data_IF_264579490874
#
_entry.id   IF_264579490874
#
_cell.length_a   1.000
_cell.length_b   1.000
_cell.length_c   1.000
_cell.angle_alpha   90.00
_cell.angle_beta   90.00
_cell.angle_gamma   90.00
#
_symmetry.space_group_name_H-M   'P 1'
#
loop_
_entity.id
_entity.type
_entity.pdbx_description
1 polymer ?
#
# COMPACT_ATOMS: atom_id res chain seq x y z
N UNK A 1 15.01 -2.62 18.91
CA UNK A 1 13.63 -3.38 18.96
C UNK A 1 13.14 -2.99 17.58
N UNK A 2 13.39 -3.88 16.79
CA UNK A 2 12.67 -4.02 15.29
C UNK A 2 11.01 -4.15 15.73
N UNK A 3 9.98 -3.18 15.32
CA UNK A 3 9.00 -2.98 15.48
C UNK A 3 8.14 -4.09 14.31
N UNK A 4 8.00 -5.35 13.95
CA UNK A 4 7.32 -5.87 13.20
C UNK A 4 6.14 -5.48 12.99
N UNK A 5 5.83 -4.54 12.23
CA UNK A 5 4.78 -4.19 11.81
C UNK A 5 3.78 -5.19 10.58
N UNK A 6 2.57 -5.91 11.12
CA UNK A 6 2.27 -6.56 10.59
C UNK A 6 1.08 -6.13 9.57
N UNK A 7 0.80 -6.83 7.88
CA UNK A 7 0.03 -6.16 7.46
C UNK A 7 -1.76 -6.21 8.10
N UNK A 8 -2.43 -5.24 8.24
CA UNK A 8 -3.39 -5.42 8.80
C UNK A 8 -4.94 -5.01 8.00
N UNK A 9 -5.63 -6.41 7.54
CA UNK A 9 -6.95 -6.25 6.79
C UNK A 9 -8.35 -5.94 7.91
N UNK A 10 -8.44 -4.60 8.21
CA UNK A 10 -9.78 -4.18 8.61
C UNK A 10 -10.66 -4.03 7.71
N UNK A 11 -11.86 -5.50 8.23
CA UNK A 11 -13.05 -5.43 7.24
C UNK A 11 -13.69 -3.81 6.93
N UNK A 12 -13.70 -3.29 8.09
CA UNK A 12 -14.55 -1.92 8.08
C UNK A 12 -13.86 -0.82 8.11
N UNK A 13 -12.66 -0.85 7.58
CA UNK A 13 -11.64 0.21 7.08
C UNK A 13 -10.93 0.19 5.85
N UNK A 14 -11.14 1.58 5.23
CA UNK A 14 -11.37 1.65 3.96
C UNK A 14 -11.58 0.88 3.26
N UNK A 15 -12.76 0.27 3.38
CA UNK A 15 -13.69 -0.55 2.33
C UNK A 15 -13.31 -1.80 2.83
N UNK A 16 -12.62 -2.36 3.84
CA UNK A 16 -11.42 -3.52 3.94
C UNK A 16 -10.39 -3.84 2.95
N UNK A 17 -9.61 -2.81 2.71
CA UNK A 17 -8.37 -2.90 1.69
C UNK A 17 -6.94 -3.55 3.02
N UNK A 18 -6.45 -3.49 2.72
CA UNK A 18 -4.86 -4.01 3.27
C UNK A 18 -3.88 -2.89 3.83
N UNK A 19 -4.28 -2.66 5.28
CA UNK A 19 -2.90 -1.36 5.69
C UNK A 19 -2.19 -1.98 5.90
N UNK A 20 -0.79 -1.29 6.16
CA UNK A 20 0.74 -1.57 6.46
C UNK A 20 0.41 -1.06 8.28
N UNK A 21 0.42 -2.42 8.82
CA UNK A 21 0.41 -2.04 10.72
C UNK A 21 -0.77 -1.13 11.11
N UNK A 22 -0.16 -0.40 11.69
CA UNK A 22 -1.34 0.92 12.55
C UNK A 22 -1.30 2.16 11.55
N UNK A 23 -0.49 1.70 10.64
CA UNK A 23 -0.77 3.23 9.66
C UNK A 23 -2.10 3.25 9.09
N UNK A 24 -2.41 4.23 8.74
CA UNK A 24 -3.55 4.46 6.99
C UNK A 24 -3.10 4.44 5.85
N UNK A 25 -2.00 3.89 5.85
CA UNK A 25 -1.68 3.99 4.41
C UNK A 25 -1.60 2.67 3.89
N UNK A 26 -2.53 2.77 2.40
CA UNK A 26 -2.84 1.13 2.01
C UNK A 26 -1.65 0.31 1.29
N UNK A 27 -1.77 -0.75 1.24
CA UNK A 27 -0.75 -1.57 0.15
C UNK A 27 -1.19 -1.27 -1.30
N UNK A 28 -1.71 -0.96 -1.72
CA UNK A 28 -1.81 -0.71 -3.03
C UNK A 28 -1.45 0.65 -3.52
N UNK A 29 -1.56 1.53 -2.47
CA UNK A 29 -0.75 3.04 -2.90
C UNK A 29 0.83 2.90 -2.95
N UNK A 30 1.25 2.09 -2.07
CA UNK A 30 2.37 1.99 -2.08
C UNK A 30 3.18 0.75 -2.89
N UNK A 31 2.06 -0.29 -3.33
CA UNK A 31 2.19 -0.99 -5.19
C UNK A 31 2.29 0.05 -6.10
N UNK A 32 1.57 0.71 -6.31
CA UNK A 32 1.41 2.30 -7.42
C UNK A 32 2.61 3.01 -7.17
N UNK A 33 2.85 3.10 -6.27
CA UNK A 33 4.60 3.89 -6.55
C UNK A 33 5.35 2.85 -7.22
N UNK A 34 5.60 1.76 -6.40
CA UNK A 34 6.17 0.96 -6.84
C UNK A 34 6.29 0.24 -8.58
N UNK A 35 5.43 0.61 -9.15
CA UNK A 35 4.26 0.65 -10.34
C UNK A 35 5.26 1.68 -11.54
N UNK A 36 5.07 3.01 -10.58
CA UNK A 36 5.74 4.26 -11.42
C UNK A 36 7.32 4.57 -10.95
N UNK A 37 7.89 3.13 -10.90
CA UNK A 37 9.57 2.81 -10.75
C UNK A 37 10.58 3.92 -9.48
N UNK A 38 9.07 3.91 -8.79
CA UNK A 38 10.06 4.56 -7.27
C UNK A 38 10.49 4.38 -6.35
N UNK A 39 11.97 4.57 -6.14
CA UNK A 39 12.94 3.79 -5.38
C UNK A 39 12.66 3.97 -3.74
N UNK A 40 12.97 2.91 -3.31
CA UNK A 40 12.59 2.63 -1.35
C UNK A 40 13.05 3.66 -0.91
N UNK A 41 14.18 4.70 -1.48
CA UNK A 41 14.41 5.97 -0.89
C UNK A 41 13.06 7.09 -1.18
N UNK A 42 12.44 7.42 -2.37
CA UNK A 42 11.58 7.88 -2.47
C UNK A 42 10.56 8.01 -1.26
N UNK A 43 10.02 6.02 -1.55
CA UNK A 43 8.68 5.94 -0.58
C UNK A 43 8.93 5.96 1.17
N UNK A 44 10.03 6.03 1.52
CA UNK A 44 11.09 6.83 2.59
C UNK A 44 10.98 7.92 3.25
N UNK A 45 11.02 8.81 1.99
CA UNK A 45 11.16 10.19 2.31
C UNK A 45 9.71 11.01 2.07
N UNK A 46 8.72 10.17 0.90
CA UNK A 46 7.24 10.51 1.43
C UNK A 46 6.72 10.29 2.54
N UNK A 47 7.09 8.91 3.35
CA UNK A 47 6.63 8.04 4.56
C UNK A 47 7.96 8.18 5.36
N UNK A 48 7.98 9.11 5.95
CA UNK A 48 9.13 8.88 7.16
C UNK A 48 8.88 7.36 8.39
N UNK A 49 7.78 7.21 7.98
CA UNK A 49 7.11 6.03 8.78
C UNK A 49 7.59 4.89 8.25
N UNK A 50 7.81 4.80 6.94
CA UNK A 50 7.96 3.38 6.05
C UNK A 50 9.53 2.91 6.40
N UNK A 51 9.79 1.54 6.51
CA UNK A 51 11.06 1.13 6.93
C UNK A 51 11.39 -0.13 5.45
N UNK A 52 12.93 -0.15 5.35
CA UNK A 52 12.92 -1.30 4.14
C UNK A 52 12.09 -2.59 4.81
N UNK A 53 11.88 -2.97 5.65
CA UNK A 53 11.20 -3.74 5.90
C UNK A 53 9.69 -4.19 6.15
N UNK A 54 9.40 -2.69 6.02
CA UNK A 54 7.82 -2.86 5.41
C UNK A 54 7.60 -2.82 4.03
N UNK A 55 8.89 -2.75 3.72
CA UNK A 55 8.47 -2.24 1.91
C UNK A 55 9.03 -3.98 1.16
N UNK A 56 9.65 -4.58 1.95
CA UNK A 56 9.88 -6.03 1.82
C UNK A 56 8.15 -6.53 2.29
N UNK A 57 7.79 -6.47 3.48
CA UNK A 57 6.59 -7.08 3.88
C UNK A 57 5.31 -6.81 2.66
N UNK A 58 5.49 -6.14 2.28
CA UNK A 58 4.71 -5.47 1.28
C UNK A 58 4.77 -6.09 -0.06
N UNK A 59 5.25 -5.61 -0.41
CA UNK A 59 6.70 -6.96 -1.81
C UNK A 59 5.75 -8.20 -1.42
N UNK A 60 5.89 -8.84 -0.51
CA UNK A 60 5.63 -10.50 -0.10
C UNK A 60 4.46 -10.79 -0.35
N UNK A 61 3.80 -9.45 0.28
CA UNK A 61 2.04 -9.45 0.64
C UNK A 61 1.50 -9.41 -0.92
N UNK A 62 2.01 -8.37 -1.63
CA UNK A 62 1.76 -8.30 -2.99
C UNK A 62 2.27 -9.35 -4.37
N UNK A 63 3.21 -10.36 -4.25
CA UNK A 63 3.79 -11.33 -4.87
C UNK A 63 2.31 -12.80 -4.28
N UNK A 64 1.76 -12.53 -3.32
CA UNK A 64 1.19 -13.82 -2.88
C UNK A 64 -0.64 -13.05 -3.42
N UNK A 65 -1.08 -11.73 -3.39
CA UNK A 65 -2.31 -11.22 -3.57
C UNK A 65 -2.60 -10.18 -4.59
N UNK A 66 -1.41 -10.60 -6.04
CA UNK A 66 -1.64 -9.88 -6.98
C UNK A 66 -2.36 -9.22 -7.31
N UNK A 67 -3.23 -9.88 -7.99
CA UNK A 67 -4.86 -9.88 -8.62
C UNK A 67 -5.74 -8.75 -7.74
N UNK A 68 -5.26 -9.42 -5.71
CA UNK A 68 -6.22 -8.63 -5.61
C UNK A 68 -5.88 -6.97 -5.19
N UNK A 69 -5.11 -6.46 -5.07
CA UNK A 69 -4.26 -5.13 -4.99
C UNK A 69 -4.28 -5.20 -6.10
N UNK A 70 -3.88 -5.16 -7.53
CA UNK A 70 -4.00 -4.61 -9.02
C UNK A 70 -5.29 -4.49 -9.27
N UNK A 71 -6.32 -4.89 -8.43
CA UNK A 71 -8.29 -4.41 -9.10
C UNK A 71 -8.52 -3.35 -7.73
N UNK A 72 -7.70 -3.61 -6.26
CA UNK A 72 -7.41 -2.22 -5.70
C UNK A 72 -7.33 -0.87 -6.43
N UNK A 73 -5.83 -1.14 -7.13
CA UNK A 73 -4.97 0.06 -7.86
C UNK A 73 -6.26 0.46 -9.09
N UNK A 74 -6.61 -0.57 -9.60
CA UNK A 74 -7.57 0.36 -11.05
C UNK A 74 -8.94 0.66 -10.29
N UNK A 75 -9.48 0.58 -9.28
CA UNK A 75 -10.72 0.56 -8.82
C UNK A 75 -10.23 2.39 -8.12
N UNK A 76 -9.16 2.53 -7.82
CA UNK A 76 -9.00 4.01 -6.92
C UNK A 76 -8.10 4.94 -8.05
N UNK A 77 -7.74 4.49 -9.30
CA UNK A 77 -7.63 5.37 -10.27
C UNK A 77 -8.87 5.53 -11.71
N UNK A 78 -10.08 4.95 -11.02
CA UNK A 78 -11.25 5.22 -11.41
C UNK A 78 -11.52 5.99 -10.76
N UNK A 79 -11.92 6.12 -9.24
CA UNK A 79 -12.50 6.66 -8.21
C UNK A 79 -11.98 8.39 -8.54
N UNK A 80 -10.59 8.27 -8.69
CA UNK A 80 -9.98 9.67 -8.65
C UNK A 80 -10.40 10.72 -9.94
N UNK A 81 -11.05 10.24 -10.81
CA UNK A 81 -11.63 10.99 -12.24
C UNK A 81 -12.60 11.58 -12.20
N UNK A 82 -13.60 10.78 -11.31
CA UNK A 82 -15.11 11.28 -11.12
C UNK A 82 -15.05 12.51 -10.33
N UNK A 83 -14.26 12.75 -9.42
CA UNK A 83 -14.54 13.68 -8.74
C UNK A 83 -14.23 15.45 -9.29
N UNK A 84 -13.69 15.31 -10.51
CA UNK A 84 -13.65 16.89 -11.35
C UNK A 84 -14.48 16.36 -12.90
N UNK A 85 -15.29 15.98 -12.92
CA UNK A 85 -17.10 16.18 -13.38
C UNK A 85 -17.59 17.30 -12.85
#
# INVERSE_FOLDING_TARGET
MSISLKIQKTPSVCGGRACLGNTRIPIWTLISFLHQDATDEDMIRAYPTLTVDHLNLVREYYKTRRAEIDRDIREQDEDEISVRG
#
